data_IF_324555706516
#
_entry.id   IF_324555706516
#
_cell.length_a   1.000
_cell.length_b   1.000
_cell.length_c   1.000
_cell.angle_alpha   90.00
_cell.angle_beta   90.00
_cell.angle_gamma   90.00
#
_symmetry.space_group_name_H-M   'P 1'
#
loop_
_entity.id
_entity.type
_entity.pdbx_description
1 polymer ?
#
# COMPACT_ATOMS: atom_id res chain seq x y z
N UNK A 1 -22.30 -5.89 -10.04
CA UNK A 1 -20.79 -5.72 -8.95
C UNK A 1 -20.68 -4.27 -8.54
N UNK A 2 -20.73 -4.23 -7.29
CA UNK A 2 -20.57 -3.05 -6.18
C UNK A 2 -19.15 -2.80 -6.29
N UNK A 3 -18.27 -2.09 -6.70
CA UNK A 3 -17.04 -1.98 -6.12
C UNK A 3 -17.24 -0.92 -4.65
N UNK A 4 -17.23 -0.83 -3.55
CA UNK A 4 -17.29 0.60 -2.34
C UNK A 4 -16.02 0.75 -2.01
N UNK A 5 -15.32 0.23 -2.15
CA UNK A 5 -13.99 0.72 -2.10
C UNK A 5 -12.49 0.46 -2.85
N UNK A 6 -11.76 1.02 -3.07
CA UNK A 6 -10.47 0.59 -3.37
C UNK A 6 -9.18 1.08 -2.78
N UNK A 7 -8.33 -0.16 -2.53
CA UNK A 7 -6.95 -0.24 -1.68
C UNK A 7 -6.20 0.04 -2.41
N UNK A 8 -4.83 0.96 -2.84
CA UNK A 8 -3.72 1.32 -3.32
C UNK A 8 -2.73 1.58 -2.34
N UNK A 9 -1.66 0.96 -3.00
CA UNK A 9 -0.19 0.79 -2.44
C UNK A 9 0.44 1.67 -3.00
N UNK A 10 0.27 2.86 -3.12
CA UNK A 10 0.70 3.98 -3.44
C UNK A 10 0.44 5.32 -2.52
N UNK A 11 1.32 6.52 -2.84
CA UNK A 11 0.47 7.70 -2.24
C UNK A 11 -0.72 8.19 -3.68
N UNK A 12 -1.33 8.66 -2.73
CA UNK A 12 -2.38 9.97 -3.65
C UNK A 12 -1.62 11.06 -3.92
N UNK A 13 -1.06 11.28 -3.80
CA UNK A 13 -0.09 12.73 -4.10
C UNK A 13 1.11 12.66 -3.73
N UNK A 14 2.02 13.97 -4.34
CA UNK A 14 2.92 14.66 -4.35
C UNK A 14 2.81 14.99 -2.82
N UNK A 15 4.07 15.20 -2.26
CA UNK A 15 4.30 15.89 -0.73
C UNK A 15 4.73 17.38 -1.05
N UNK A 16 4.43 18.14 -0.24
CA UNK A 16 4.50 19.39 -0.11
C UNK A 16 5.79 20.03 -0.19
N UNK A 17 6.67 21.03 -0.33
CA UNK A 17 8.33 21.08 -0.98
C UNK A 17 8.65 21.31 0.52
N UNK A 18 9.70 20.34 0.37
CA UNK A 18 10.59 20.46 2.14
C UNK A 18 10.07 19.72 3.08
N UNK A 19 8.82 19.14 2.97
CA UNK A 19 8.11 18.52 4.39
C UNK A 19 7.56 17.10 3.96
N UNK A 20 8.15 16.45 4.71
CA UNK A 20 7.40 14.81 5.03
C UNK A 20 6.16 14.47 5.09
N UNK A 21 5.04 13.75 4.57
CA UNK A 21 4.25 13.35 4.37
C UNK A 21 3.52 13.10 5.64
N UNK A 22 2.20 13.61 6.67
CA UNK A 22 1.98 13.33 7.88
C UNK A 22 2.09 11.69 8.10
N UNK A 23 1.31 11.24 7.55
CA UNK A 23 1.18 9.46 7.10
C UNK A 23 2.87 8.88 7.55
N UNK A 24 3.17 9.26 6.69
CA UNK A 24 5.14 9.15 6.76
C UNK A 24 6.01 9.20 8.33
N UNK A 25 5.36 10.57 8.69
CA UNK A 25 6.03 10.94 9.81
C UNK A 25 5.50 10.16 11.09
N UNK A 26 4.02 9.50 10.97
CA UNK A 26 3.53 8.52 11.95
C UNK A 26 4.32 7.83 11.60
N UNK A 27 4.34 6.65 10.42
CA UNK A 27 5.30 5.56 10.04
C UNK A 27 6.61 6.20 10.92
N UNK A 28 7.34 6.54 11.02
CA UNK A 28 8.82 6.87 11.45
C UNK A 28 8.32 6.42 12.88
N UNK A 29 7.44 7.54 13.69
CA UNK A 29 7.74 7.47 14.83
C UNK A 29 6.78 6.22 15.64
N UNK A 30 6.36 5.37 14.44
CA UNK A 30 6.20 3.74 14.97
C UNK A 30 7.45 2.88 14.74
N UNK A 31 8.22 3.38 13.67
CA UNK A 31 9.85 2.76 13.49
C UNK A 31 9.36 2.10 12.85
N UNK A 32 8.20 2.39 11.49
CA UNK A 32 8.54 1.81 10.00
C UNK A 32 9.13 2.58 9.30
N UNK A 33 10.13 1.89 8.38
CA UNK A 33 10.58 2.29 7.04
C UNK A 33 9.82 2.44 5.82
N UNK A 34 9.81 3.73 5.35
CA UNK A 34 8.91 3.47 3.89
C UNK A 34 9.85 4.53 2.79
N UNK A 35 9.56 4.13 1.35
CA UNK A 35 10.34 5.62 0.72
C UNK A 35 9.70 6.99 0.86
N UNK A 36 10.12 7.97 1.12
CA UNK A 36 9.10 9.16 1.25
C UNK A 36 9.31 9.56 0.20
N UNK A 37 7.89 9.87 -0.21
CA UNK A 37 7.42 10.50 -1.53
C UNK A 37 7.48 11.89 -1.87
N UNK A 38 8.24 12.15 -2.81
CA UNK A 38 8.85 13.54 -3.33
C UNK A 38 8.10 14.23 -3.72
N UNK A 39 8.53 15.76 -3.31
CA UNK A 39 7.76 16.97 -4.18
C UNK A 39 7.46 17.09 -5.36
N UNK A 40 6.59 17.52 -6.19
CA UNK A 40 6.83 18.09 -7.51
C UNK A 40 7.94 18.14 -7.94
N UNK A 41 8.45 19.42 -7.21
CA UNK A 41 9.84 19.87 -7.69
C UNK A 41 10.88 18.94 -7.86
N UNK A 42 10.66 17.95 -6.84
CA UNK A 42 12.20 16.97 -6.24
C UNK A 42 11.16 15.71 -7.16
N UNK A 43 10.63 15.39 -8.12
CA UNK A 43 10.36 14.56 -8.71
C UNK A 43 10.89 14.66 -10.04
N UNK A 44 10.51 16.11 -10.71
CA UNK A 44 11.24 16.79 -11.84
C UNK A 44 13.15 16.49 -11.95
N UNK A 45 13.90 16.78 -10.53
CA UNK A 45 15.49 16.42 -10.49
C UNK A 45 15.01 14.59 -10.89
N UNK A 46 14.38 14.02 -9.69
CA UNK A 46 14.30 12.35 -9.83
C UNK A 46 14.43 11.70 -11.56
N UNK A 47 13.43 12.42 -12.23
CA UNK A 47 13.32 11.95 -13.58
C UNK A 47 14.06 12.55 -14.52
N UNK A 48 14.62 14.02 -14.41
CA UNK A 48 16.20 14.29 -15.09
C UNK A 48 17.03 13.24 -14.46
N UNK A 49 17.59 12.65 -13.68
CA UNK A 49 18.63 11.88 -13.08
C UNK A 49 18.43 10.24 -14.15
N UNK A 50 17.16 9.78 -13.50
CA UNK A 50 16.64 8.88 -14.69
C UNK A 50 16.75 8.64 -15.88
N UNK A 51 16.59 9.80 -16.68
CA UNK A 51 16.62 10.14 -17.93
C UNK A 51 18.52 10.10 -18.58
N UNK A 52 19.10 10.98 -17.75
CA UNK A 52 20.61 10.75 -17.69
C UNK A 52 21.10 9.38 -17.78
N UNK A 53 20.39 9.12 -16.93
CA UNK A 53 21.24 7.61 -16.78
C UNK A 53 21.05 6.46 -17.96
N UNK A 54 19.93 6.92 -18.79
CA UNK A 54 19.69 6.04 -19.80
C UNK A 54 20.26 6.46 -20.71
N UNK A 55 20.56 8.07 -21.11
CA UNK A 55 21.18 8.50 -22.25
C UNK A 55 22.82 8.09 -21.98
N UNK A 56 23.30 7.89 -20.50
CA UNK A 56 24.71 7.63 -20.91
C UNK A 56 25.09 5.99 -20.73
N UNK A 57 23.66 5.06 -21.30
CA UNK A 57 23.37 3.72 -22.03
C UNK A 57 23.41 3.11 -20.54
N UNK A 58 22.99 3.72 -19.15
CA UNK A 58 22.60 2.36 -18.17
C UNK A 58 21.51 1.89 -18.14
N UNK A 59 21.14 0.55 -17.78
CA UNK A 59 20.13 0.07 -17.85
C UNK A 59 18.86 0.23 -17.12
N UNK A 60 17.77 -0.14 -17.74
CA UNK A 60 16.45 0.49 -17.17
C UNK A 60 16.38 -0.61 -15.35
N UNK A 61 16.90 -1.94 -15.65
CA UNK A 61 16.97 -3.01 -14.57
C UNK A 61 17.89 -1.98 -13.11
N UNK A 62 18.54 -1.27 -13.66
CA UNK A 62 19.02 -0.02 -12.28
C UNK A 62 18.91 1.01 -12.65
N UNK A 63 17.66 1.85 -12.89
CA UNK A 63 17.17 3.03 -12.49
C UNK A 63 17.36 3.68 -11.39
N UNK A 64 18.20 5.02 -11.18
CA UNK A 64 18.39 5.63 -9.97
C UNK A 64 16.56 5.87 -9.43
N UNK A 65 16.44 5.85 -8.00
CA UNK A 65 15.37 5.79 -7.53
C UNK A 65 13.91 5.38 -8.17
N UNK A 66 13.97 4.55 -8.83
CA UNK A 66 13.16 3.44 -9.18
C UNK A 66 12.03 3.22 -8.74
N UNK A 67 11.93 3.36 -7.32
CA UNK A 67 10.81 3.25 -5.74
C UNK A 67 9.71 4.72 -5.95
N UNK A 68 10.35 5.56 -6.40
CA UNK A 68 10.14 6.97 -6.13
C UNK A 68 8.86 7.20 -7.49
N UNK A 69 10.16 6.25 -8.38
CA UNK A 69 9.50 6.83 -9.98
C UNK A 69 8.24 6.17 -9.91
N UNK A 70 8.38 4.93 -9.71
CA UNK A 70 6.45 3.99 -9.45
C UNK A 70 5.78 4.65 -8.54
N UNK A 71 6.03 5.93 -7.92
CA UNK A 71 4.68 6.47 -7.20
C UNK A 71 3.98 7.18 -8.06
N UNK A 72 4.59 7.52 -9.19
CA UNK A 72 3.94 8.46 -10.26
C UNK A 72 2.85 7.72 -10.46
N UNK A 73 3.05 6.26 -10.57
CA UNK A 73 1.52 5.55 -11.16
C UNK A 73 0.67 5.26 -10.36
N UNK A 74 1.08 6.04 -8.69
CA UNK A 74 0.19 5.84 -7.77
C UNK A 74 -1.00 6.81 -7.99
N UNK A 75 -0.16 7.95 -8.06
CA UNK A 75 -1.22 9.55 -8.35
C UNK A 75 -2.06 9.44 -9.54
N UNK A 76 -1.87 8.88 -10.88
CA UNK A 76 -2.76 8.43 -11.59
C UNK A 76 -3.93 7.61 -11.68
N UNK A 77 -3.15 6.25 -10.84
CA UNK A 77 -4.46 5.31 -10.26
C UNK A 77 -5.27 5.96 -9.65
N UNK A 78 -4.71 6.95 -8.66
CA UNK A 78 -6.29 7.76 -7.66
C UNK A 78 -6.73 8.55 -8.72
N UNK A 79 -6.53 9.26 -9.36
CA UNK A 79 -6.40 10.45 -10.49
C UNK A 79 -7.97 10.09 -11.27
N UNK A 80 -7.74 8.71 -11.29
CA UNK A 80 -8.52 7.60 -12.09
C UNK A 80 -9.97 7.10 -11.29
N UNK A 81 -8.97 6.32 -10.05
CA UNK A 81 -10.44 5.81 -9.69
C UNK A 81 -10.88 6.21 -8.57
N UNK A 82 -10.99 7.23 -8.31
CA UNK A 82 -11.38 8.23 -7.48
C UNK A 82 -12.56 9.16 -8.53
N UNK A 83 -12.91 8.83 -9.62
CA UNK A 83 -13.94 9.34 -10.52
C UNK A 83 -14.94 8.37 -10.21
N UNK A 84 -14.78 7.26 -9.98
CA UNK A 84 -15.49 6.38 -9.83
C UNK A 84 -15.58 5.37 -8.51
N UNK A 85 -14.85 5.53 -7.98
CA UNK A 85 -14.69 4.54 -6.42
C UNK A 85 -14.09 5.50 -5.00
N UNK A 86 -14.27 5.51 -4.11
CA UNK A 86 -13.70 5.54 -2.64
C UNK A 86 -12.88 4.98 -3.31
N UNK A 87 -11.46 5.52 -2.61
CA UNK A 87 -10.28 5.22 -2.60
C UNK A 87 -9.15 5.69 -1.22
N UNK A 88 -8.55 4.54 -1.07
CA UNK A 88 -7.88 4.59 0.29
C UNK A 88 -6.29 4.33 -0.09
N UNK A 89 -5.27 5.28 0.38
CA UNK A 89 -4.02 4.59 0.56
C UNK A 89 -4.03 3.66 1.84
N UNK A 90 -3.11 2.68 1.51
CA UNK A 90 -2.88 1.40 2.24
C UNK A 90 -1.22 1.08 2.22
N UNK A 91 -0.89 0.74 3.33
CA UNK A 91 1.16 0.16 2.80
C UNK A 91 0.95 -1.05 3.44
N UNK A 92 1.27 -2.33 3.03
CA UNK A 92 1.00 -3.86 3.47
C UNK A 92 1.89 -3.83 4.73
N UNK A 93 3.22 -3.49 4.75
CA UNK A 93 3.78 -2.98 6.31
C UNK A 93 3.66 -2.90 6.94
N UNK A 94 2.62 -1.70 7.07
CA UNK A 94 1.99 -1.18 7.95
C UNK A 94 0.96 -1.99 8.76
N UNK A 95 -0.25 -2.62 7.53
CA UNK A 95 -1.00 -3.61 7.91
C UNK A 95 -0.52 -4.37 9.07
N UNK A 96 0.50 -5.31 8.44
CA UNK A 96 1.21 -5.98 9.15
C UNK A 96 1.61 -6.01 10.50
N UNK A 97 2.73 -4.50 10.61
CA UNK A 97 3.11 -4.28 12.07
C UNK A 97 1.76 -3.71 12.96
N UNK A 98 0.97 -3.14 12.11
CA UNK A 98 -0.41 -2.55 13.24
C UNK A 98 -0.59 -4.67 14.08
N UNK A 99 -1.03 -5.11 13.40
CA UNK A 99 -1.06 -6.45 13.58
C UNK A 99 -0.38 -7.49 14.44
N UNK A 100 0.47 -7.44 14.43
CA UNK A 100 1.80 -8.37 15.07
C UNK A 100 3.46 -7.20 14.66
N UNK A 101 3.90 -6.79 15.51
CA UNK A 101 4.83 -5.88 15.72
C UNK A 101 6.07 -6.48 15.28
N UNK A 102 6.17 -8.09 16.11
CA UNK A 102 7.03 -9.24 15.74
C UNK A 102 7.17 -9.57 14.12
N UNK A 103 6.33 -9.65 13.71
CA UNK A 103 6.20 -10.59 12.03
C UNK A 103 8.00 -9.89 11.55
N UNK A 104 8.94 -11.07 11.47
CA UNK A 104 9.99 -10.62 10.28
C UNK A 104 9.53 -9.64 8.98
N UNK A 105 10.49 -8.82 8.01
CA UNK A 105 10.44 -8.90 6.81
C UNK A 105 10.01 -10.00 5.49
N UNK A 106 9.01 -9.57 4.79
CA UNK A 106 8.62 -10.54 3.69
C UNK A 106 9.50 -11.28 2.95
N UNK A 107 10.63 -10.35 2.71
CA UNK A 107 11.55 -10.83 1.53
C UNK A 107 12.46 -12.11 2.26
N UNK A 108 12.09 -12.56 3.63
CA UNK A 108 12.57 -14.43 4.17
C UNK A 108 11.17 -14.80 3.55
N UNK A 109 11.30 -15.98 3.58
CA UNK A 109 10.51 -17.21 3.83
C UNK A 109 9.77 -17.85 4.98
N UNK A 110 10.33 -17.36 5.89
CA UNK A 110 9.36 -17.24 7.57
C UNK A 110 8.59 -15.91 7.63
N UNK A 111 8.97 -14.56 6.93
CA UNK A 111 7.75 -13.49 7.08
C UNK A 111 6.95 -13.38 6.46
N UNK A 112 7.01 -13.88 5.16
CA UNK A 112 6.17 -14.44 4.19
C UNK A 112 5.27 -15.18 4.58
N UNK A 113 6.01 -16.63 5.20
CA UNK A 113 4.42 -17.61 5.93
C UNK A 113 3.43 -16.67 7.05
N UNK A 114 4.43 -16.22 7.55
CA UNK A 114 3.68 -15.35 8.62
C UNK A 114 2.73 -14.20 8.44
N UNK A 115 2.93 -13.64 7.34
CA UNK A 115 1.65 -12.31 6.64
C UNK A 115 0.86 -13.29 5.80
N UNK A 116 1.13 -14.87 5.61
CA UNK A 116 -0.05 -15.10 4.96
C UNK A 116 -0.73 -15.94 6.36
N UNK A 117 -0.47 -16.28 7.40
CA UNK A 117 -1.06 -16.58 8.15
C UNK A 117 -1.91 -15.80 9.33
N UNK A 118 -1.57 -14.46 9.26
CA UNK A 118 -2.26 -13.04 9.75
C UNK A 118 -3.11 -12.68 8.81
N UNK A 119 -3.32 -12.74 7.28
CA UNK A 119 -4.12 -12.29 6.30
C UNK A 119 -4.85 -13.70 6.24
N UNK A 120 -4.69 -15.25 6.62
CA UNK A 120 -6.24 -15.96 6.31
C UNK A 120 -6.57 -15.99 8.24
N UNK A 121 -6.13 -15.78 9.20
CA UNK A 121 -7.03 -15.32 10.33
C UNK A 121 -7.36 -14.17 10.26
N UNK A 122 -7.49 -13.06 9.46
CA UNK A 122 -7.90 -11.86 10.09
C UNK A 122 -9.69 -11.62 9.03
N UNK A 123 -8.67 -12.32 7.76
CA UNK A 123 -9.83 -11.66 6.48
C UNK A 123 -10.68 -12.99 6.17
N UNK A 124 -10.24 -14.41 6.40
CA UNK A 124 -11.01 -15.86 6.32
C UNK A 124 -10.13 -16.51 4.82
N UNK A 125 -9.95 -15.57 4.41
CA UNK A 125 -9.07 -16.03 2.92
C UNK A 125 -7.91 -17.46 2.91
N UNK A 126 -8.21 -18.65 2.63
CA UNK A 126 -7.38 -19.58 2.98
C UNK A 126 -6.16 -19.00 2.10
N UNK A 127 -5.35 -19.88 2.85
CA UNK A 127 -3.88 -19.96 2.42
C UNK A 127 -3.56 -20.23 1.09
N UNK A 128 -4.39 -21.36 0.39
CA UNK A 128 -4.37 -21.73 -1.26
C UNK A 128 -5.18 -21.25 -2.31
N UNK A 129 -5.99 -20.16 -1.80
CA UNK A 129 -6.70 -18.95 -2.46
C UNK A 129 -5.96 -17.92 -2.38
N UNK A 130 -5.03 -17.44 -1.79
CA UNK A 130 -3.88 -16.83 -1.90
C UNK A 130 -2.51 -16.95 -2.73
N UNK A 131 -2.11 -18.43 -3.22
CA UNK A 131 -1.84 -18.56 -4.08
C UNK A 131 -2.20 -18.59 -5.52
N UNK A 132 -3.69 -18.68 -5.64
CA UNK A 132 -3.79 -18.43 -7.28
C UNK A 132 -4.72 -16.59 -7.22
N UNK A 133 -4.82 -16.32 -6.34
CA UNK A 133 -4.77 -14.48 -5.91
C UNK A 133 -4.48 -13.85 -7.15
N UNK A 134 -5.04 -13.29 -8.13
CA UNK A 134 -4.10 -11.84 -8.77
C UNK A 134 -3.28 -12.58 -9.56
N UNK A 135 -2.85 -11.17 -10.09
CA UNK A 135 -1.65 -11.37 -10.98
C UNK A 135 -0.37 -10.60 -10.30
N UNK A 136 0.58 -11.30 -10.22
CA UNK A 136 1.73 -11.59 -9.63
C UNK A 136 2.78 -12.16 -8.87
N UNK A 137 3.30 -12.30 -8.30
CA UNK A 137 4.05 -13.15 -7.49
C UNK A 137 3.78 -13.12 -5.83
N UNK A 138 3.93 -14.46 -4.86
CA UNK A 138 3.02 -14.72 -4.40
C UNK A 138 3.19 -13.47 -3.27
N UNK A 139 4.62 -12.42 -2.83
CA UNK A 139 4.38 -11.45 -2.30
C UNK A 139 3.44 -10.18 -2.44
N UNK A 140 3.62 -9.97 -4.26
CA UNK A 140 2.37 -8.83 -4.65
C UNK A 140 1.25 -9.61 -4.37
N UNK A 141 0.77 -10.58 -4.49
CA UNK A 141 -0.61 -11.39 -3.74
C UNK A 141 -1.17 -11.24 -2.09
N UNK A 142 -0.04 -11.44 -1.78
CA UNK A 142 -0.28 -11.02 -0.54
C UNK A 142 -0.47 -9.73 0.02
N UNK A 143 0.35 -8.38 -0.76
CA UNK A 143 0.16 -7.21 -0.70
C UNK A 143 -1.27 -6.81 -1.01
N UNK A 144 -1.59 -7.05 -2.39
CA UNK A 144 -3.32 -6.76 -2.76
C UNK A 144 -4.31 -7.44 -1.81
N UNK A 145 -4.20 -8.75 -1.04
CA UNK A 145 -5.11 -9.13 -0.17
C UNK A 145 -5.18 -8.37 0.87
N UNK A 146 -4.11 -7.92 1.67
CA UNK A 146 -3.73 -7.43 2.83
C UNK A 146 -4.52 -5.59 2.36
N UNK A 147 -4.39 -5.13 1.20
CA UNK A 147 -5.24 -3.95 0.70
C UNK A 147 -6.98 -4.39 0.61
N UNK A 148 -6.99 -5.19 0.25
CA UNK A 148 -8.32 -5.70 0.35
C UNK A 148 -9.21 -5.71 1.10
N UNK A 149 -8.15 -6.61 2.05
CA UNK A 149 -8.79 -7.00 3.63
C UNK A 149 -9.26 -5.21 4.12
N UNK A 150 -8.26 -4.55 4.33
CA UNK A 150 -8.39 -3.35 4.89
C UNK A 150 -9.72 -2.44 4.23
N UNK A 151 -9.57 -2.49 2.90
CA UNK A 151 -10.97 -2.01 2.33
C UNK A 151 -12.09 -2.39 2.59
N UNK A 152 -12.26 -3.39 2.81
CA UNK A 152 -13.42 -4.44 3.02
C UNK A 152 -13.53 -4.00 4.63
N UNK A 153 -13.22 -3.70 5.54
CA UNK A 153 -13.76 -3.22 7.12
C UNK A 153 -14.10 -1.82 7.09
N UNK A 154 -15.03 -1.97 8.00
CA UNK A 154 -15.77 -0.64 8.56
C UNK A 154 -14.99 0.49 9.39
N UNK A 155 -15.33 1.72 8.56
CA UNK A 155 -14.12 2.68 8.49
C UNK A 155 -13.60 2.55 10.54
N UNK A 156 -14.78 2.63 11.41
CA UNK A 156 -14.29 2.67 12.51
C UNK A 156 -13.87 0.90 12.86
N UNK A 157 -13.34 0.41 12.22
CA UNK A 157 -12.34 -0.66 12.58
C UNK A 157 -10.85 -0.59 12.26
N UNK A 158 -10.88 -0.07 11.05
CA UNK A 158 -9.36 0.89 10.62
C UNK A 158 -8.68 1.82 11.67
N UNK A 159 -7.30 1.82 11.47
CA UNK A 159 -6.39 2.51 11.94
C UNK A 159 -5.75 3.29 11.39
N UNK A 160 -5.49 4.54 11.48
CA UNK A 160 -4.69 5.75 10.94
C UNK A 160 -3.20 5.74 10.64
N UNK A 161 -2.29 5.61 9.97
CA UNK A 161 -1.18 6.73 10.43
C UNK A 161 -1.24 7.80 9.50
N UNK A 162 -1.95 8.98 10.90
CA UNK A 162 -1.65 10.24 9.93
C UNK A 162 -2.93 10.95 10.39
N UNK A 163 -3.61 11.48 10.40
CA UNK A 163 -4.52 12.38 10.83
C UNK A 163 -6.37 12.10 10.73
N UNK A 164 -6.02 10.88 9.99
CA UNK A 164 -7.66 10.05 9.26
C UNK A 164 -8.10 11.07 7.96
N UNK A 165 -7.42 12.24 7.56
CA UNK A 165 -7.74 12.82 6.53
C UNK A 165 -7.16 12.65 5.25
N UNK A 166 -7.00 13.02 3.89
CA UNK A 166 -6.35 12.58 2.72
C UNK A 166 -4.48 11.98 2.88
N UNK A 167 -4.16 11.89 3.74
CA UNK A 167 -2.76 11.93 3.63
C UNK A 167 -2.78 11.11 4.95
N UNK A 168 -2.85 10.52 4.86
CA UNK A 168 -3.62 8.67 6.11
C UNK A 168 -3.35 7.49 4.97
N UNK A 169 -2.41 6.45 5.91
CA UNK A 169 -2.37 5.47 5.54
C UNK A 169 -3.18 4.44 6.54
N UNK A 170 -4.42 3.54 5.73
CA UNK A 170 -4.97 3.21 6.62
C UNK A 170 -4.32 1.52 6.75
N UNK A 171 -4.83 1.16 7.56
CA UNK A 171 -4.83 -0.35 8.52
C UNK A 171 -5.88 -0.99 9.18
N UNK A 172 -5.71 -2.41 9.55
CA UNK A 172 -6.73 -2.49 10.45
C UNK A 172 -6.68 -3.04 12.09
N UNK A 173 -7.55 -3.42 13.06
CA UNK A 173 -7.41 -3.93 14.06
C UNK A 173 -7.01 -4.73 14.26
N UNK A 174 -6.24 -5.51 15.12
CA UNK A 174 -6.43 -7.23 15.88
C UNK A 174 -8.16 -7.43 15.93
N UNK A 175 -8.06 -9.00 15.45
CA UNK A 175 -9.41 -9.19 15.67
C UNK A 175 -10.51 -8.35 14.51
N UNK A 176 -10.48 -7.56 13.94
CA UNK A 176 -11.40 -7.20 12.84
C UNK A 176 -11.84 -8.16 11.78
N UNK A 177 -12.88 -8.41 11.60
CA UNK A 177 -13.16 -9.39 10.75
C UNK A 177 -13.63 -8.29 9.23
N UNK A 178 -13.78 -9.10 8.02
CA UNK A 178 -14.43 -8.17 7.12
C UNK A 178 -16.19 -7.97 7.54
N UNK A 179 -16.00 -6.88 6.78
CA UNK A 179 -17.95 -6.45 6.85
C UNK A 179 -18.71 -7.14 6.16
N UNK A 180 -19.84 -7.81 6.47
CA UNK A 180 -20.80 -8.27 5.83
C UNK A 180 -21.02 -7.57 4.85
N UNK A 181 -20.67 -7.36 3.59
CA UNK A 181 -21.23 -6.81 2.54
C UNK A 181 -22.99 -6.97 1.66
N UNK A 182 -23.70 -5.82 1.74
CA UNK A 182 -25.00 -5.77 1.32
C UNK A 182 -24.23 -6.76 0.07
N UNK A 183 -25.38 -7.73 -0.44
CA UNK A 183 -25.37 -8.85 -1.37
C UNK A 183 -24.97 -8.37 -2.55
N UNK A 184 -23.99 -7.85 -2.69
CA UNK A 184 -23.45 -8.02 -4.57
C UNK A 184 -22.24 -7.01 -4.35
N UNK A 185 -21.48 -6.62 -3.35
CA UNK A 185 -20.33 -5.64 -3.09
C UNK A 185 -19.19 -6.84 -2.66
N UNK A 186 -18.19 -5.82 -3.59
CA UNK A 186 -16.72 -6.35 -3.82
C UNK A 186 -15.99 -5.05 -3.43
N UNK A 187 -15.01 -5.79 -2.79
CA UNK A 187 -13.52 -4.57 -2.32
C UNK A 187 -12.41 -5.03 -3.16
N UNK A 188 -11.58 -4.24 -3.64
CA UNK A 188 -10.38 -4.32 -4.11
C UNK A 188 -9.42 -4.10 -3.54
#
# INVERSE_FOLDING_TARGET
MNIVMVAIDAPRDYAEEDRRRACEQAMDAAGLSCFATPSRSRFADIRSRALDHLERGGTEARLPHANQLWMLVGFELFRHLEQEFDCIEVFPNAIVRTLDKTVPHKSTSEGLARQIEILAKGSGISPIDVASACYGNLHDRVDALLGAWVASTDVTSRVAFGDGACDTIWTVRSGTVPSVSPKGSVYI
#
